data_IF_443387236061
#
_entry.id   IF_443387236061
#
_cell.length_a   1.000
_cell.length_b   1.000
_cell.length_c   1.000
_cell.angle_alpha   90.00
_cell.angle_beta   90.00
_cell.angle_gamma   90.00
#
_symmetry.space_group_name_H-M   'P 1'
#
loop_
_entity.id
_entity.type
_entity.pdbx_description
1 polymer ?
#
# COMPACT_ATOMS: atom_id res chain seq x y z
N UNK A 1 -53.94 -33.92 -43.34
CA UNK A 1 -53.72 -32.78 -43.85
C UNK A 1 -53.82 -31.71 -42.79
N UNK A 2 -53.14 -31.15 -41.55
CA UNK A 2 -51.75 -30.51 -41.52
C UNK A 2 -52.27 -29.75 -40.86
N UNK A 3 -51.42 -28.63 -39.66
CA UNK A 3 -50.63 -29.06 -38.73
C UNK A 3 -50.67 -28.09 -37.76
N UNK A 4 -50.07 -28.59 -36.71
CA UNK A 4 -50.21 -27.97 -35.06
C UNK A 4 -48.92 -27.18 -35.33
N UNK A 5 -48.53 -26.05 -34.64
CA UNK A 5 -46.91 -25.08 -34.74
C UNK A 5 -47.56 -24.31 -33.98
N UNK A 6 -47.68 -24.09 -32.19
CA UNK A 6 -46.25 -23.71 -31.19
C UNK A 6 -46.30 -22.39 -31.11
N UNK A 7 -46.84 -22.24 -29.71
CA UNK A 7 -46.87 -20.93 -29.00
C UNK A 7 -45.15 -20.86 -28.66
N UNK A 8 -44.45 -20.04 -28.95
CA UNK A 8 -43.09 -19.61 -28.62
C UNK A 8 -43.34 -19.60 -26.99
N UNK A 9 -42.67 -20.07 -25.99
CA UNK A 9 -42.03 -20.48 -25.12
C UNK A 9 -40.61 -20.12 -24.83
N UNK A 10 -40.21 -18.67 -24.74
CA UNK A 10 -38.63 -18.11 -24.61
C UNK A 10 -38.90 -18.14 -22.82
N UNK A 11 -38.02 -18.88 -22.33
CA UNK A 11 -37.35 -18.89 -20.85
C UNK A 11 -35.94 -18.19 -21.25
N UNK A 12 -35.89 -17.29 -20.46
CA UNK A 12 -34.23 -16.72 -20.47
C UNK A 12 -33.82 -17.70 -19.29
N UNK A 13 -32.80 -18.31 -20.09
CA UNK A 13 -32.11 -19.80 -19.21
C UNK A 13 -31.33 -18.64 -17.90
N UNK A 14 -31.06 -18.22 -16.99
CA UNK A 14 -29.94 -17.91 -16.05
C UNK A 14 -29.11 -18.58 -15.90
N UNK A 15 -27.89 -18.59 -16.65
CA UNK A 15 -26.44 -19.58 -16.53
C UNK A 15 -26.18 -18.58 -14.94
N UNK A 16 -26.47 -19.57 -14.05
CA UNK A 16 -25.67 -19.33 -12.77
C UNK A 16 -24.37 -20.03 -12.64
N UNK A 17 -22.90 -19.86 -12.57
CA UNK A 17 -21.66 -20.70 -12.77
C UNK A 17 -21.21 -20.03 -11.61
N UNK A 18 -21.64 -20.70 -10.18
CA UNK A 18 -21.06 -20.73 -9.05
C UNK A 18 -19.82 -21.42 -8.85
N UNK A 19 -18.50 -21.11 -8.99
CA UNK A 19 -17.59 -21.84 -8.41
C UNK A 19 -18.04 -22.13 -7.08
N UNK A 20 -17.77 -23.29 -6.59
CA UNK A 20 -17.18 -23.63 -5.35
C UNK A 20 -16.31 -22.79 -4.52
N UNK A 21 -16.72 -21.92 -3.38
CA UNK A 21 -15.89 -21.33 -2.91
C UNK A 21 -15.40 -22.00 -2.03
N UNK A 22 -13.91 -21.96 -1.77
CA UNK A 22 -13.02 -22.83 -1.21
C UNK A 22 -13.15 -22.54 0.60
N UNK A 23 -12.78 -23.56 1.46
CA UNK A 23 -12.94 -23.17 2.85
C UNK A 23 -12.27 -22.35 3.55
N UNK A 24 -13.05 -21.49 4.23
CA UNK A 24 -12.41 -20.22 4.85
C UNK A 24 -11.22 -20.78 6.24
N UNK A 25 -10.37 -20.54 5.53
CA UNK A 25 -8.92 -20.57 6.60
C UNK A 25 -9.61 -19.75 7.70
N UNK A 26 -8.70 -19.93 9.41
CA UNK A 26 -9.03 -19.41 10.57
C UNK A 26 -8.55 -17.91 10.35
N UNK A 27 -9.37 -16.83 10.68
CA UNK A 27 -8.76 -15.17 10.16
C UNK A 27 -8.11 -15.09 10.88
N UNK A 28 -6.62 -14.37 10.55
CA UNK A 28 -5.32 -13.16 11.41
C UNK A 28 -7.02 -12.17 11.07
N UNK A 29 -6.25 -10.80 12.26
CA UNK A 29 -6.78 -9.73 11.77
C UNK A 29 -6.13 -9.26 10.74
N UNK A 30 -7.76 -8.48 10.16
CA UNK A 30 -7.07 -7.56 8.79
C UNK A 30 -5.93 -6.56 9.13
N UNK A 31 -4.96 -6.93 8.29
CA UNK A 31 -3.71 -6.05 8.17
C UNK A 31 -3.79 -4.67 6.68
N UNK A 32 -3.43 -3.58 7.37
CA UNK A 32 -3.27 -2.36 6.44
C UNK A 32 -1.79 -2.12 6.63
N UNK A 33 -1.16 -1.53 5.10
CA UNK A 33 -0.07 -1.39 5.14
C UNK A 33 -0.31 -0.11 4.18
N UNK A 34 0.26 1.44 4.87
CA UNK A 34 -0.19 2.77 4.29
C UNK A 34 1.59 2.78 3.64
N UNK A 35 1.37 3.14 2.07
CA UNK A 35 2.90 3.42 1.76
C UNK A 35 3.04 4.68 1.22
N UNK A 36 4.40 5.47 1.76
CA UNK A 36 4.20 6.80 1.67
C UNK A 36 5.83 6.95 1.59
N UNK A 37 6.18 8.15 0.68
CA UNK A 37 7.41 8.35 0.95
C UNK A 37 7.81 9.49 -0.16
N UNK A 38 8.81 9.82 -0.43
CA UNK A 38 9.93 10.86 -1.57
C UNK A 38 9.39 10.22 -2.89
N UNK A 39 9.22 11.45 -3.75
CA UNK A 39 9.16 11.33 -4.82
C UNK A 39 10.08 10.21 -5.72
N UNK A 40 10.31 9.40 -6.67
CA UNK A 40 11.53 8.18 -6.56
C UNK A 40 11.77 7.41 -5.76
N UNK A 41 11.14 7.50 -4.96
CA UNK A 41 12.19 6.31 -3.99
C UNK A 41 11.68 4.99 -3.86
N UNK A 42 10.85 4.66 -4.85
CA UNK A 42 10.32 2.97 -5.64
C UNK A 42 9.21 2.71 -4.63
N UNK A 43 8.50 3.63 -4.38
CA UNK A 43 7.11 3.11 -3.96
C UNK A 43 6.27 2.08 -5.02
N UNK A 44 6.26 2.45 -6.50
CA UNK A 44 5.53 1.29 -7.26
C UNK A 44 6.31 -0.11 -7.25
N UNK A 45 7.74 0.22 -6.85
CA UNK A 45 8.63 -1.40 -7.10
C UNK A 45 8.44 -1.99 -5.58
N UNK A 46 7.79 -0.99 -4.06
CA UNK A 46 7.33 -1.65 -2.94
C UNK A 46 5.96 -1.82 -3.09
N UNK A 47 5.31 -1.96 -3.91
CA UNK A 47 3.62 -2.03 -3.58
C UNK A 47 3.44 -3.29 -4.55
N UNK A 48 4.30 -3.68 -5.86
CA UNK A 48 4.56 -4.44 -6.78
C UNK A 48 5.25 -5.72 -5.55
N UNK A 49 6.04 -6.13 -4.86
CA UNK A 49 6.48 -6.67 -3.86
C UNK A 49 5.76 -6.93 -2.76
N UNK A 50 4.58 -6.09 -2.32
CA UNK A 50 3.28 -6.39 -1.51
C UNK A 50 2.27 -7.31 -2.32
N UNK A 51 2.03 -6.89 -4.10
CA UNK A 51 0.95 -7.67 -4.68
C UNK A 51 1.59 -9.22 -4.44
N UNK A 52 2.97 -8.89 -4.77
CA UNK A 52 3.63 -10.95 -5.04
C UNK A 52 3.08 -11.95 -3.56
N UNK A 53 3.58 -11.13 -2.04
CA UNK A 53 3.04 -11.71 -0.88
C UNK A 53 1.98 -11.54 -0.91
N UNK A 54 1.13 -11.12 -1.58
CA UNK A 54 -0.78 -11.50 -1.59
C UNK A 54 -1.36 -10.25 -0.65
N UNK A 55 -0.92 -9.20 -0.81
CA UNK A 55 -1.74 -8.09 -0.74
C UNK A 55 -2.64 -7.48 -1.38
N UNK A 56 -3.81 -7.04 -1.11
CA UNK A 56 -4.40 -6.39 -1.95
C UNK A 56 -3.81 -4.98 -2.11
N UNK A 57 -3.63 -4.97 -3.66
CA UNK A 57 -2.53 -3.34 -3.87
C UNK A 57 -3.64 -2.22 -4.41
N UNK A 58 -3.60 -1.07 -3.68
CA UNK A 58 -4.39 0.06 -4.26
C UNK A 58 -3.02 0.85 -4.45
N UNK A 59 -2.97 1.86 -5.85
CA UNK A 59 -2.18 2.81 -5.87
C UNK A 59 -2.77 3.92 -6.06
N UNK A 60 -2.06 5.15 -5.44
CA UNK A 60 -2.78 6.56 -5.90
C UNK A 60 -3.47 6.82 -4.74
N UNK A 61 -4.32 6.31 -3.78
CA UNK A 61 -5.47 6.94 -3.07
C UNK A 61 -5.61 8.27 -2.10
N UNK A 62 -6.60 8.74 -2.79
CA UNK A 62 -6.71 10.18 -1.69
C UNK A 62 -6.41 9.89 -0.57
N UNK A 63 -6.51 10.73 0.35
CA UNK A 63 -5.94 10.47 1.75
C UNK A 63 -7.40 10.49 2.55
N UNK A 64 -8.43 11.34 1.84
CA UNK A 64 -9.74 11.20 2.24
C UNK A 64 -10.22 9.74 2.58
N UNK A 65 -10.00 8.87 1.47
CA UNK A 65 -10.73 7.36 1.19
C UNK A 65 -10.24 6.51 2.12
N UNK A 66 -8.97 6.39 2.59
CA UNK A 66 -8.53 5.63 3.66
C UNK A 66 -9.34 5.33 4.66
N UNK A 67 -10.09 5.94 5.32
CA UNK A 67 -10.75 5.38 6.37
C UNK A 67 -11.97 4.47 5.71
N UNK A 68 -12.72 4.99 4.35
CA UNK A 68 -13.80 4.12 3.91
C UNK A 68 -13.22 3.16 3.62
N UNK A 69 -12.25 2.67 2.81
CA UNK A 69 -11.34 1.69 2.18
C UNK A 69 -10.99 1.05 3.56
N UNK A 70 -10.42 1.43 4.82
CA UNK A 70 -10.44 0.53 6.25
C UNK A 70 -11.56 -0.36 6.00
N UNK A 71 -12.74 0.57 6.12
CA UNK A 71 -14.01 0.29 6.59
C UNK A 71 -14.57 -0.61 5.79
N UNK A 72 -14.46 -0.70 4.17
CA UNK A 72 -14.69 -1.58 3.28
C UNK A 72 -13.78 -3.03 3.24
N UNK A 73 -12.31 -3.08 3.77
CA UNK A 73 -11.50 -4.08 4.44
C UNK A 73 -12.23 -4.89 4.93
N UNK A 74 -12.36 -4.24 6.34
CA UNK A 74 -12.99 -4.80 7.45
C UNK A 74 -13.93 -5.99 7.40
N UNK A 75 -14.62 -5.15 6.27
CA UNK A 75 -16.00 -5.71 6.26
C UNK A 75 -16.35 -6.81 5.11
N UNK A 76 -14.96 -7.14 4.08
CA UNK A 76 -14.80 -7.86 3.16
C UNK A 76 -14.24 -8.98 3.69
N UNK A 77 -14.71 -10.05 4.01
CA UNK A 77 -14.33 -11.67 3.43
C UNK A 77 -12.80 -11.84 2.88
N UNK A 78 -12.71 -11.06 1.78
CA UNK A 78 -11.70 -11.42 1.01
C UNK A 78 -10.45 -10.58 0.74
N UNK A 79 -10.77 -9.64 1.81
CA UNK A 79 -9.47 -8.70 2.14
C UNK A 79 -8.60 -9.10 3.06
N UNK A 80 -7.90 -9.95 3.12
CA UNK A 80 -7.46 -10.12 4.85
C UNK A 80 -5.98 -9.18 4.97
N UNK A 81 -5.37 -9.23 3.79
CA UNK A 81 -4.00 -7.54 4.22
C UNK A 81 -4.31 -6.99 2.93
N UNK A 82 -3.80 -5.29 3.00
CA UNK A 82 -3.68 -4.63 1.87
C UNK A 82 -2.64 -3.67 2.08
N UNK A 83 -2.43 -3.54 0.99
CA UNK A 83 -1.02 -2.04 0.55
C UNK A 83 -2.07 -0.98 -0.15
N UNK A 84 -1.15 0.36 0.47
CA UNK A 84 -2.42 1.27 0.37
C UNK A 84 -1.04 2.27 0.00
N UNK A 85 -0.79 2.67 -1.21
CA UNK A 85 -0.22 3.94 -1.89
C UNK A 85 -0.77 5.20 -1.74
N UNK A 86 -0.23 6.15 -0.87
CA UNK A 86 -0.91 7.19 -0.59
C UNK A 86 0.19 8.30 -1.12
N UNK A 87 -0.44 8.94 -1.97
CA UNK A 87 0.38 10.30 -2.88
C UNK A 87 -0.31 11.17 -2.06
N UNK A 88 0.74 12.17 -1.88
CA UNK A 88 0.82 12.92 -0.86
C UNK A 88 0.71 14.69 -1.86
N UNK A 89 0.42 14.65 -3.12
CA UNK A 89 0.57 16.21 -3.81
C UNK A 89 -0.24 17.54 -3.63
N UNK A 90 -1.48 16.71 -2.66
CA UNK A 90 -2.20 17.75 -2.48
C UNK A 90 -1.75 18.44 -0.95
N UNK A 91 -0.88 19.00 -0.80
CA UNK A 91 -0.77 19.93 0.56
C UNK A 91 -1.98 20.65 1.71
N UNK A 92 -2.50 20.77 1.25
CA UNK A 92 -3.45 21.35 1.86
C UNK A 92 -3.92 19.89 3.07
N UNK A 93 -4.22 18.58 3.22
CA UNK A 93 -4.70 17.35 3.57
C UNK A 93 -3.86 16.48 4.10
N UNK A 94 -2.31 17.17 4.22
CA UNK A 94 -1.25 16.15 4.78
C UNK A 94 -1.76 16.73 6.52
N UNK A 95 -2.06 17.61 6.58
CA UNK A 95 -2.51 17.95 8.35
C UNK A 95 -3.58 17.05 9.11
N UNK A 96 -4.49 16.69 8.01
CA UNK A 96 -5.40 15.56 8.73
C UNK A 96 -4.60 14.06 8.60
N UNK A 97 -3.47 13.72 7.99
CA UNK A 97 -3.45 12.28 8.51
C UNK A 97 -2.62 11.70 9.40
N UNK A 98 -2.40 12.53 10.41
CA UNK A 98 -2.32 11.94 12.07
C UNK A 98 -3.91 11.54 12.62
N UNK A 99 -4.87 12.60 12.17
CA UNK A 99 -6.16 11.75 13.12
C UNK A 99 -6.39 10.40 12.14
N UNK A 100 -6.47 10.71 10.88
CA UNK A 100 -6.74 9.75 10.18
C UNK A 100 -6.25 8.04 10.67
N UNK A 101 -5.08 8.10 10.64
CA UNK A 101 -4.49 7.02 10.52
C UNK A 101 -4.73 6.50 12.35
N UNK A 102 -4.94 7.46 13.44
CA UNK A 102 -5.28 7.06 14.68
C UNK A 102 -6.92 6.71 14.66
N UNK A 103 -7.57 6.85 13.23
CA UNK A 103 -8.96 6.39 13.75
C UNK A 103 -8.64 4.82 13.14
N UNK A 104 -7.76 5.16 11.71
CA UNK A 104 -7.54 3.63 10.96
C UNK A 104 -6.95 2.55 11.73
N UNK A 105 -5.95 3.34 13.12
CA UNK A 105 -5.50 2.21 13.80
C UNK A 105 -6.19 1.25 14.91
N UNK A 106 -7.23 2.48 14.94
CA UNK A 106 -7.90 1.68 16.15
C UNK A 106 -9.28 0.95 15.38
N UNK A 107 -9.38 0.21 14.05
CA UNK A 107 -10.40 -0.11 13.71
C UNK A 107 -9.51 -1.27 12.58
N UNK A 108 -8.52 -1.12 12.64
CA UNK A 108 -7.29 -2.12 11.30
C UNK A 108 -5.92 -2.36 12.08
N UNK A 109 -5.37 -3.36 11.97
CA UNK A 109 -3.73 -3.24 12.39
C UNK A 109 -3.08 -2.35 11.12
N UNK A 110 -2.45 -1.30 11.39
CA UNK A 110 -1.81 -0.57 10.72
C UNK A 110 -0.80 -0.22 10.52
N UNK A 111 0.16 -0.91 9.94
CA UNK A 111 1.82 -0.15 9.75
C UNK A 111 2.10 1.24 8.69
N UNK A 112 2.53 1.96 8.93
CA UNK A 112 2.69 3.19 8.23
C UNK A 112 4.31 3.30 7.46
N UNK A 113 4.82 2.35 6.67
CA UNK A 113 6.07 2.29 5.65
C UNK A 113 6.37 3.29 5.11
N UNK A 114 7.43 4.50 5.36
CA UNK A 114 7.76 5.55 4.44
C UNK A 114 9.29 5.24 4.07
N UNK A 115 9.17 5.34 2.89
CA UNK A 115 10.13 5.33 1.85
C UNK A 115 11.08 6.66 1.48
N UNK A 116 12.70 6.75 1.72
CA UNK A 116 13.31 7.58 1.88
C UNK A 116 14.70 7.45 0.48
N UNK A 117 15.30 7.71 0.10
CA UNK A 117 16.66 7.95 -0.36
C UNK A 117 16.91 9.23 -0.83
N UNK A 118 18.42 9.25 -0.69
CA UNK A 118 19.90 10.83 -0.68
C UNK A 118 18.95 10.82 -2.04
N UNK A 119 19.44 12.45 -2.31
CA UNK A 119 18.94 13.60 -2.72
C UNK A 119 19.49 13.17 -3.90
N UNK A 120 21.08 13.08 -3.93
CA UNK A 120 21.88 12.25 -5.53
C UNK A 120 20.70 10.95 -6.19
N UNK A 121 20.79 10.32 -5.33
CA UNK A 121 19.84 8.91 -5.87
C UNK A 121 18.57 8.88 -6.60
N UNK A 122 17.84 10.28 -6.11
CA UNK A 122 16.26 10.62 -6.38
C UNK A 122 16.86 11.30 -7.19
N UNK A 123 17.49 12.13 -7.59
CA UNK A 123 18.10 12.75 -9.00
C UNK A 123 18.65 12.34 -9.94
N UNK A 124 19.21 11.40 -9.87
CA UNK A 124 19.88 10.08 -10.99
C UNK A 124 18.15 9.62 -11.61
N UNK A 125 17.50 8.78 -10.23
CA UNK A 125 16.57 8.15 -10.71
C UNK A 125 14.99 9.11 -11.96
N UNK A 126 14.84 10.34 -11.25
CA UNK A 126 14.25 11.33 -12.06
C UNK A 126 15.00 11.61 -13.81
N UNK A 127 16.31 11.69 -13.63
CA UNK A 127 16.36 11.86 -15.11
C UNK A 127 16.82 10.16 -15.53
N UNK A 128 16.83 9.14 -14.82
CA UNK A 128 16.46 7.76 -16.04
C UNK A 128 15.10 7.74 -16.40
N UNK A 129 13.88 7.99 -15.98
CA UNK A 129 12.92 7.88 -15.95
C UNK A 129 12.01 8.85 -17.16
N UNK A 130 12.89 9.73 -17.80
CA UNK A 130 12.40 10.26 -19.22
C UNK A 130 11.03 10.70 -19.11
N UNK A 131 10.48 10.71 -17.81
CA UNK A 131 8.67 11.34 -18.03
C UNK A 131 8.74 13.04 -18.31
N UNK A 132 8.00 13.41 -18.51
CA UNK A 132 7.95 14.86 -18.41
C UNK A 132 7.85 15.31 -17.35
N UNK A 133 8.77 15.91 -16.64
CA UNK A 133 8.74 16.68 -15.32
C UNK A 133 7.36 17.06 -14.69
N UNK A 134 6.64 15.94 -13.58
CA UNK A 134 5.62 16.53 -12.98
C UNK A 134 5.43 18.14 -12.42
N UNK A 135 6.88 18.54 -11.91
CA UNK A 135 6.87 20.05 -11.69
C UNK A 135 7.10 20.85 -12.20
N UNK A 136 6.56 21.87 -12.40
CA UNK A 136 6.23 22.98 -13.61
C UNK A 136 7.96 23.11 -13.97
N UNK A 137 7.87 24.32 -14.99
CA UNK A 137 8.83 24.41 -15.92
C UNK A 137 9.97 26.12 -15.38
N UNK A 138 10.49 25.91 -13.76
CA UNK A 138 10.77 26.50 -13.26
C UNK A 138 11.65 26.77 -12.06
N UNK A 139 11.30 24.86 -11.60
CA UNK A 139 12.49 24.82 -10.36
C UNK A 139 13.17 23.39 -10.74
N UNK A 140 14.81 23.46 -10.45
CA UNK A 140 15.47 22.10 -10.44
C UNK A 140 15.15 21.21 -10.10
N UNK A 141 14.98 19.54 -10.30
CA UNK A 141 14.90 18.82 -9.70
C UNK A 141 15.45 18.53 -8.11
N UNK A 142 16.60 19.23 -7.74
CA UNK A 142 17.49 19.03 -6.42
C UNK A 142 16.44 19.85 -6.11
N UNK A 143 15.83 21.43 -6.19
CA UNK A 143 15.27 22.21 -5.75
C UNK A 143 13.75 21.37 -5.18
N UNK A 144 12.77 20.62 -6.06
CA UNK A 144 12.19 20.47 -5.88
C UNK A 144 11.58 18.91 -4.98
N UNK A 145 13.19 18.29 -5.27
CA UNK A 145 13.27 17.34 -4.03
C UNK A 145 13.78 17.84 -2.29
N UNK A 146 14.61 18.78 -2.38
CA UNK A 146 14.78 19.42 -1.30
C UNK A 146 13.31 20.08 -0.77
N UNK A 147 12.39 20.50 -1.51
CA UNK A 147 10.69 21.06 -0.88
C UNK A 147 10.14 19.97 -0.41
N UNK A 148 10.37 18.48 -1.26
CA UNK A 148 9.36 17.64 -0.70
C UNK A 148 9.92 17.40 0.23
N UNK A 149 11.39 17.06 0.94
CA UNK A 149 11.54 16.93 2.05
C UNK A 149 11.28 17.58 3.03
N UNK A 150 11.12 18.64 2.63
CA UNK A 150 10.45 19.41 4.36
C UNK A 150 9.27 19.50 4.54
N UNK A 151 8.58 19.29 3.09
CA UNK A 151 7.25 18.78 3.38
C UNK A 151 6.41 17.87 4.11
N UNK A 152 7.58 16.36 3.84
CA UNK A 152 7.20 14.90 4.02
C UNK A 152 8.19 14.60 5.49
N UNK A 153 8.65 15.37 6.12
CA UNK A 153 8.99 15.01 7.30
C UNK A 153 8.42 14.87 8.45
N UNK A 154 6.93 15.82 8.55
CA UNK A 154 5.85 15.15 9.67
C UNK A 154 5.61 13.62 9.07
N UNK A 155 5.53 13.25 7.84
CA UNK A 155 4.75 12.16 7.83
C UNK A 155 5.99 10.96 8.12
N UNK A 156 7.38 11.46 7.75
CA UNK A 156 8.58 10.58 8.61
C UNK A 156 8.46 10.41 9.53
N UNK A 157 8.54 11.31 10.53
CA UNK A 157 8.39 11.11 12.01
C UNK A 157 6.58 10.21 12.38
N UNK A 158 5.49 10.12 11.17
CA UNK A 158 4.47 9.21 11.63
C UNK A 158 4.82 7.72 11.19
N UNK A 159 6.03 7.76 11.16
CA UNK A 159 6.37 6.05 9.86
C UNK A 159 6.61 4.78 11.46
N UNK A 160 6.12 3.75 11.14
CA UNK A 160 6.13 3.22 11.60
C UNK A 160 7.95 2.25 11.21
N UNK A 161 8.00 1.83 9.96
CA UNK A 161 8.82 1.82 9.41
C UNK A 161 9.22 2.41 8.37
N UNK A 162 10.79 2.96 8.17
CA UNK A 162 11.61 3.80 7.62
C UNK A 162 12.54 2.76 6.73
N UNK A 163 12.46 3.16 5.20
CA UNK A 163 13.61 2.42 4.15
C UNK A 163 13.90 3.53 3.62
N UNK A 164 15.31 3.47 3.89
CA UNK A 164 16.62 4.03 3.09
C UNK A 164 16.65 3.34 1.56
N UNK A 165 16.27 3.57 0.07
CA UNK A 165 16.10 3.00 -0.84
C UNK A 165 17.48 3.34 -1.59
N UNK A 166 18.64 4.31 -1.05
CA UNK A 166 19.38 5.03 -1.79
C UNK A 166 20.67 3.51 -2.74
N UNK A 167 20.54 2.91 -1.94
CA UNK A 167 21.54 1.77 -2.62
C UNK A 167 20.88 0.42 -2.75
N UNK A 168 19.58 0.76 -3.38
CA UNK A 168 18.80 -0.57 -3.83
C UNK A 168 18.64 -0.41 -4.70
N UNK A 169 18.73 -1.64 -5.62
CA UNK A 169 18.19 -1.44 -6.90
C UNK A 169 17.04 -1.84 -6.83
N UNK A 170 16.46 -2.16 -8.23
CA UNK A 170 14.57 -2.81 -8.21
C UNK A 170 14.28 -4.21 -7.41
N UNK A 171 15.15 -5.01 -7.43
CA UNK A 171 15.43 -6.53 -7.03
C UNK A 171 15.80 -6.62 -6.00
N UNK A 172 16.90 -5.92 -5.48
CA UNK A 172 17.04 -6.34 -4.17
C UNK A 172 16.23 -5.20 -3.60
N UNK A 173 15.59 -4.21 -3.61
CA UNK A 173 14.19 -3.85 -2.61
C UNK A 173 13.35 -3.92 -2.73
N UNK A 174 13.05 -5.33 -3.52
CA UNK A 174 11.56 -6.06 -3.91
C UNK A 174 11.74 -7.27 -2.58
N UNK A 175 13.21 -8.08 -2.73
CA UNK A 175 13.69 -8.70 -2.44
C UNK A 175 13.71 -8.50 -0.54
N UNK A 176 14.12 -7.47 -0.05
CA UNK A 176 14.25 -6.31 1.10
C UNK A 176 12.60 -6.51 1.74
N UNK A 177 11.67 -6.12 0.81
CA UNK A 177 10.47 -5.55 1.63
C UNK A 177 9.87 -7.16 1.69
N UNK A 178 10.17 -8.51 0.79
CA UNK A 178 9.38 -9.83 0.82
C UNK A 178 10.02 -10.46 2.06
N UNK A 179 11.15 -9.90 2.54
CA UNK A 179 11.89 -10.71 3.45
C UNK A 179 11.23 -9.96 4.99
N UNK A 180 11.53 -8.99 4.81
CA UNK A 180 11.11 -8.28 6.22
C UNK A 180 9.81 -8.19 6.58
N UNK A 181 8.57 -8.15 5.59
CA UNK A 181 7.38 -8.40 5.48
C UNK A 181 6.72 -9.69 5.59
N UNK A 182 6.94 -11.00 4.95
CA UNK A 182 7.29 -12.23 4.94
C UNK A 182 7.20 -12.63 6.35
N UNK A 183 8.40 -12.16 7.29
CA UNK A 183 9.18 -12.77 8.57
C UNK A 183 8.04 -11.70 9.99
N UNK A 184 7.57 -10.76 9.72
CA UNK A 184 6.10 -10.40 10.32
C UNK A 184 5.04 -11.13 10.35
N UNK A 185 5.11 -12.28 9.79
CA UNK A 185 4.03 -13.38 9.86
C UNK A 185 4.11 -14.85 10.99
N UNK A 186 5.18 -14.56 11.40
CA UNK A 186 6.15 -15.64 12.47
C UNK A 186 5.93 -14.22 13.92
N UNK A 187 5.46 -14.42 14.97
CA UNK A 187 5.56 -13.48 16.24
C UNK A 187 6.88 -13.88 16.52
N UNK A 188 7.91 -13.60 16.28
CA UNK A 188 8.96 -13.56 16.90
C UNK A 188 8.93 -12.44 18.06
N UNK A 189 7.91 -12.11 19.03
CA UNK A 189 8.02 -11.12 20.19
C UNK A 189 9.26 -11.47 20.55
N UNK A 190 10.23 -10.74 20.56
CA UNK A 190 11.75 -10.53 21.28
C UNK A 190 11.20 -10.93 23.02
N UNK A 191 11.50 -11.78 23.79
CA UNK A 191 11.52 -12.40 24.82
C UNK A 191 12.73 -11.65 25.65
N UNK A 192 12.62 -10.71 26.46
CA UNK A 192 13.84 -10.44 27.25
C UNK A 192 13.60 -10.68 28.74
N UNK A 193 13.96 -11.88 29.33
CA UNK A 193 14.19 -12.50 30.39
C UNK A 193 15.44 -11.75 31.02
N UNK A 194 15.09 -10.66 32.04
CA UNK A 194 16.46 -10.18 33.08
C UNK A 194 16.42 -11.25 34.10
N UNK A 195 17.50 -11.54 34.69
CA UNK A 195 17.57 -12.10 36.27
C UNK A 195 18.78 -11.73 37.00
N UNK A 196 18.48 -11.42 37.95
CA UNK A 196 19.29 -10.66 39.08
C UNK A 196 19.83 -11.60 39.82
N UNK A 197 20.59 -12.31 40.52
CA UNK A 197 21.20 -12.90 41.48
C UNK A 197 22.17 -12.66 42.44
N UNK A 198 22.01 -12.69 43.74
CA UNK A 198 22.72 -11.77 45.35
C UNK A 198 23.89 -13.03 45.68
#
# INVERSE_FOLDING_TARGET
MATAVKALSGKATTSSNSRPRSPKKKRGPTELVLITGMSGSGKGSVLKAFEDLGYYCVDNLPLELIQRFADLARQSPEIERTALVVDIREGGTLNRLPQILKQVKKTINTQVLFLEASDDSLVRRFSETRRPHPLGKSSSVANAISTERERLDFLRNLADVIIDTSKFNVHELRSHIIDKFQEGTNDHSILVSCVSFG
#
